data_IF_046149597601
#
_entry.id   IF_046149597601
#
_cell.length_a   1.000
_cell.length_b   1.000
_cell.length_c   1.000
_cell.angle_alpha   90.00
_cell.angle_beta   90.00
_cell.angle_gamma   90.00
#
_symmetry.space_group_name_H-M   'P 1'
#
loop_
_entity.id
_entity.type
_entity.pdbx_description
1 polymer ?
#
# COMPACT_ATOMS: atom_id res chain seq x y z
N UNK A 1 11.23 30.60 34.80
CA UNK A 1 12.09 30.12 33.72
C UNK A 1 10.78 29.43 33.07
N UNK A 2 10.63 30.15 32.17
CA UNK A 2 9.64 30.06 30.78
C UNK A 2 10.31 29.22 29.79
N UNK A 3 10.17 28.00 29.57
CA UNK A 3 10.74 27.26 28.68
C UNK A 3 9.80 27.51 27.32
N UNK A 4 10.35 28.23 26.68
CA UNK A 4 10.10 28.29 25.27
C UNK A 4 10.50 27.19 24.07
N UNK A 5 9.82 26.41 24.41
CA UNK A 5 9.81 25.14 22.87
C UNK A 5 9.19 25.21 21.48
N UNK A 6 9.86 26.12 20.61
CA UNK A 6 9.38 25.94 19.79
C UNK A 6 9.22 24.93 18.62
N UNK A 7 7.86 25.11 18.74
CA UNK A 7 7.43 23.80 17.71
C UNK A 7 7.65 24.62 16.22
N UNK A 8 8.42 23.44 15.72
CA UNK A 8 8.87 22.93 14.32
C UNK A 8 8.06 21.68 14.17
N UNK A 9 7.07 21.99 13.17
CA UNK A 9 6.46 20.58 12.29
C UNK A 9 4.55 20.34 13.37
N UNK A 10 3.34 20.58 12.73
CA UNK A 10 2.36 20.31 13.02
C UNK A 10 2.59 18.71 13.28
N UNK A 11 1.39 18.43 14.57
CA UNK A 11 1.94 16.87 14.65
C UNK A 11 0.84 15.91 14.14
N UNK A 12 1.65 15.34 13.52
CA UNK A 12 0.97 14.01 12.40
C UNK A 12 -0.18 13.05 13.25
N UNK A 13 -0.20 13.00 14.13
CA UNK A 13 -1.50 12.61 15.06
C UNK A 13 -2.65 12.24 15.02
N UNK A 14 -3.01 13.32 14.15
CA UNK A 14 -4.35 14.18 13.62
C UNK A 14 -4.81 13.11 12.99
N UNK A 15 -4.45 12.23 12.24
CA UNK A 15 -4.78 12.10 11.37
C UNK A 15 -4.77 10.20 11.54
N UNK A 16 -3.93 9.74 13.14
CA UNK A 16 -3.84 8.32 13.05
C UNK A 16 -5.61 7.94 13.67
N UNK A 17 -6.78 9.05 13.98
CA UNK A 17 -8.33 8.71 14.41
C UNK A 17 -8.66 8.29 13.31
N UNK A 18 -8.26 8.87 12.07
CA UNK A 18 -9.06 8.80 11.01
C UNK A 18 -8.62 7.62 9.90
N UNK A 19 -7.44 7.29 10.02
CA UNK A 19 -6.75 6.07 9.54
C UNK A 19 -7.42 4.83 9.92
N UNK A 20 -8.21 4.58 11.25
CA UNK A 20 -9.20 3.43 11.12
C UNK A 20 -10.40 3.67 10.25
N UNK A 21 -10.90 4.59 9.77
CA UNK A 21 -12.03 4.76 8.80
C UNK A 21 -11.19 4.37 7.10
N UNK A 22 -10.41 4.89 7.24
CA UNK A 22 -9.40 4.61 5.70
C UNK A 22 -9.25 2.72 5.96
N UNK A 23 -8.84 2.02 7.43
CA UNK A 23 -7.90 0.66 7.39
C UNK A 23 -9.85 -0.02 6.86
N UNK A 24 -11.01 0.39 7.52
CA UNK A 24 -12.18 -0.54 7.56
C UNK A 24 -12.71 -0.18 5.93
N UNK A 25 -12.53 1.15 5.42
CA UNK A 25 -13.08 1.17 3.73
C UNK A 25 -11.63 0.28 2.76
N UNK A 26 -10.01 0.41 3.47
CA UNK A 26 -8.93 -0.48 3.03
C UNK A 26 -9.67 -2.21 3.03
N UNK A 27 -10.36 -2.32 3.84
CA UNK A 27 -10.52 -3.36 4.19
C UNK A 27 -11.91 -3.93 3.85
N UNK A 28 -12.72 -3.31 3.67
CA UNK A 28 -13.94 -3.69 2.53
C UNK A 28 -13.87 -3.59 1.10
N UNK A 29 -12.59 -2.88 0.63
CA UNK A 29 -12.35 -3.20 -0.99
C UNK A 29 -11.71 -4.23 -0.93
N UNK A 30 -10.45 -4.60 -0.16
CA UNK A 30 -9.87 -5.70 -0.41
C UNK A 30 -10.95 -6.81 -0.12
N UNK A 31 -11.96 -6.65 0.45
CA UNK A 31 -12.97 -7.84 0.75
C UNK A 31 -13.89 -7.47 -0.27
N UNK A 32 -14.29 -6.66 -1.38
CA UNK A 32 -14.75 -7.06 -2.03
C UNK A 32 -13.81 -7.65 -3.41
N UNK A 33 -13.02 -7.92 -2.93
CA UNK A 33 -12.30 -8.51 -4.11
C UNK A 33 -12.14 -10.41 -4.17
N UNK A 34 -13.17 -10.65 -3.25
CA UNK A 34 -13.76 -12.00 -2.74
C UNK A 34 -15.03 -12.20 -3.39
N UNK A 35 -15.95 -11.04 -3.26
CA UNK A 35 -17.67 -11.40 -2.91
C UNK A 35 -18.27 -11.22 -4.76
N UNK A 36 -17.51 -12.07 -5.34
CA UNK A 36 -18.46 -12.77 -6.66
C UNK A 36 -18.22 -14.36 -6.29
N UNK A 37 -19.07 -14.64 -5.42
CA UNK A 37 -19.15 -16.39 -5.31
C UNK A 37 -19.43 -16.65 -3.79
N UNK A 38 -20.84 -16.84 -3.23
CA UNK A 38 -21.38 -17.58 -1.89
C UNK A 38 -21.06 -16.90 -0.62
N UNK A 39 -23.10 -16.50 -0.44
CA UNK A 39 -23.18 -16.36 1.15
C UNK A 39 -23.07 -17.14 1.94
N UNK A 40 -21.55 -16.64 2.85
CA UNK A 40 -21.28 -17.54 4.18
C UNK A 40 -20.96 -16.71 5.13
N UNK A 41 -21.02 -15.76 5.87
CA UNK A 41 -20.38 -15.45 7.12
C UNK A 41 -19.88 -16.15 8.02
N UNK A 42 -18.08 -16.36 7.38
CA UNK A 42 -17.58 -17.24 8.54
C UNK A 42 -15.78 -16.97 7.64
N UNK A 43 -15.13 -15.99 9.04
CA UNK A 43 -13.83 -16.24 9.35
C UNK A 43 -12.48 -16.87 8.18
N UNK A 44 -13.61 -17.07 6.83
CA UNK A 44 -12.17 -17.40 6.15
C UNK A 44 -11.21 -16.25 5.00
N UNK A 45 -11.48 -15.03 5.97
CA UNK A 45 -10.78 -14.30 5.09
C UNK A 45 -9.00 -14.45 4.75
N UNK A 46 -8.51 -15.57 4.44
CA UNK A 46 -7.48 -16.05 3.85
C UNK A 46 -7.19 -16.53 2.72
N UNK A 47 -8.06 -16.76 2.44
CA UNK A 47 -8.10 -17.54 0.71
C UNK A 47 -8.84 -16.67 -0.43
N UNK A 48 -7.94 -15.90 -0.71
CA UNK A 48 -7.88 -15.35 -2.39
C UNK A 48 -7.30 -14.26 -2.74
N UNK A 49 -6.21 -13.38 -1.30
CA UNK A 49 -5.32 -12.70 -1.91
C UNK A 49 -3.81 -13.15 -2.16
N UNK A 50 -3.20 -14.41 -2.51
CA UNK A 50 -1.75 -15.16 -2.68
C UNK A 50 -1.67 -14.65 -4.56
N UNK A 51 -0.28 -13.97 -4.31
CA UNK A 51 -0.01 -13.41 -5.60
C UNK A 51 0.60 -14.27 -6.27
N UNK A 52 0.57 -15.44 -5.54
CA UNK A 52 0.75 -17.00 -6.37
C UNK A 52 -0.35 -18.02 -6.79
N UNK A 53 -1.98 -17.08 -6.48
CA UNK A 53 -2.72 -18.39 -7.05
C UNK A 53 -3.26 -17.75 -9.04
N UNK A 54 -2.46 -18.88 -9.27
CA UNK A 54 -3.01 -18.94 -10.59
C UNK A 54 -4.64 -18.80 -10.94
N UNK A 55 -4.86 -17.62 -11.85
CA UNK A 55 -6.67 -17.86 -11.90
C UNK A 55 -7.11 -18.45 -12.88
N UNK A 56 -6.01 -19.39 -13.86
CA UNK A 56 -6.52 -20.75 -14.28
C UNK A 56 -7.25 -21.84 -14.23
N UNK A 57 -7.44 -22.18 -12.24
CA UNK A 57 -8.10 -23.19 -11.63
C UNK A 57 -9.89 -22.42 -11.75
N UNK A 58 -10.12 -21.55 -12.41
CA UNK A 58 -11.08 -21.47 -12.69
C UNK A 58 -11.75 -21.17 -14.45
N UNK A 59 -12.86 -22.49 -14.01
CA UNK A 59 -13.47 -22.59 -15.85
C UNK A 59 -13.57 -21.79 -16.87
N UNK A 60 -13.73 -20.45 -15.99
CA UNK A 60 -14.37 -19.34 -16.88
C UNK A 60 -12.85 -18.51 -17.27
N UNK A 61 -12.70 -18.22 -18.45
CA UNK A 61 -11.18 -17.63 -19.51
C UNK A 61 -12.05 -16.08 -18.86
N UNK A 62 -12.67 -15.79 -18.11
CA UNK A 62 -12.77 -14.45 -17.71
C UNK A 62 -11.38 -13.85 -17.69
N UNK A 63 -11.62 -12.70 -18.47
CA UNK A 63 -10.47 -11.25 -18.42
C UNK A 63 -10.49 -10.91 -17.18
N UNK A 64 -9.35 -11.54 -16.11
CA UNK A 64 -9.63 -10.72 -14.51
C UNK A 64 -8.24 -9.70 -14.75
N UNK A 65 -9.18 -8.76 -14.73
CA UNK A 65 -8.70 -7.47 -14.38
C UNK A 65 -8.05 -7.07 -13.27
N UNK A 66 -7.17 -8.36 -12.51
CA UNK A 66 -6.51 -8.54 -11.46
C UNK A 66 -5.65 -7.18 -11.00
N UNK A 67 -4.65 -6.98 -11.93
CA UNK A 67 -3.83 -5.64 -11.74
C UNK A 67 -4.20 -4.45 -11.54
N UNK A 68 -5.43 -4.51 -12.79
CA UNK A 68 -6.11 -2.99 -12.72
C UNK A 68 -6.96 -3.16 -11.27
N UNK A 69 -7.32 -4.08 -10.46
CA UNK A 69 -8.25 -3.93 -9.28
C UNK A 69 -7.17 -3.15 -8.43
N UNK A 70 -5.83 -3.54 -8.54
CA UNK A 70 -4.71 -3.55 -7.46
C UNK A 70 -4.80 -1.89 -7.75
N UNK A 71 -4.36 -1.31 -9.16
CA UNK A 71 -3.93 0.05 -9.30
C UNK A 71 -5.20 0.93 -8.99
N UNK A 72 -6.72 0.48 -9.26
CA UNK A 72 -7.89 1.32 -8.61
C UNK A 72 -7.87 0.73 -7.05
N UNK A 73 -7.82 0.39 -6.14
CA UNK A 73 -7.54 0.21 -5.07
C UNK A 73 -6.41 1.07 -4.49
N UNK A 74 -4.69 1.23 -4.55
CA UNK A 74 -4.08 2.06 -4.27
C UNK A 74 -4.04 3.21 -4.96
N UNK A 75 -4.88 3.53 -6.20
CA UNK A 75 -5.21 5.25 -6.18
C UNK A 75 -6.01 5.43 -5.51
N UNK A 76 -7.53 4.60 -5.25
CA UNK A 76 -8.25 5.26 -4.18
C UNK A 76 -8.31 5.29 -2.90
N UNK A 77 -7.05 4.90 -2.16
CA UNK A 77 -6.70 4.82 -0.65
C UNK A 77 -5.80 5.88 -0.75
N UNK A 78 -5.16 5.95 -1.54
CA UNK A 78 -4.10 7.53 -2.03
C UNK A 78 -5.09 8.36 -2.12
N UNK A 79 -5.92 8.41 -2.88
CA UNK A 79 -7.03 10.13 -3.08
C UNK A 79 -7.74 10.19 -1.98
N UNK A 80 -8.69 9.08 -1.20
CA UNK A 80 -8.80 9.32 0.12
C UNK A 80 -7.82 9.57 1.53
N UNK A 81 -7.06 9.15 2.00
CA UNK A 81 -6.00 9.73 2.56
C UNK A 81 -5.32 11.20 2.31
N UNK A 82 -5.35 11.12 0.93
CA UNK A 82 -5.40 12.90 0.34
C UNK A 82 -6.39 13.70 0.83
N UNK A 83 -7.80 13.52 0.87
CA UNK A 83 -9.33 14.48 1.01
C UNK A 83 -8.63 14.21 2.66
N UNK A 84 -8.69 13.71 3.59
CA UNK A 84 -8.32 13.28 4.95
C UNK A 84 -6.93 14.08 5.50
N UNK A 85 -6.15 14.60 4.62
CA UNK A 85 -4.97 15.38 5.03
C UNK A 85 -5.22 16.46 4.29
N UNK A 86 -6.24 16.72 3.57
CA UNK A 86 -6.90 18.53 2.86
C UNK A 86 -7.59 19.02 4.14
N UNK A 87 -8.29 17.90 4.61
CA UNK A 87 -9.61 18.32 5.85
C UNK A 87 -9.09 18.57 6.98
N UNK A 88 -7.47 18.28 7.17
CA UNK A 88 -6.62 18.82 8.43
C UNK A 88 -5.93 19.13 7.93
N UNK A 89 -5.63 20.54 7.24
CA UNK A 89 -4.80 21.17 6.67
C UNK A 89 -3.52 20.95 6.67
N UNK A 90 -3.22 19.34 6.23
CA UNK A 90 -1.90 18.93 5.55
C UNK A 90 -1.97 19.13 4.21
N UNK A 91 -0.75 19.36 3.55
CA UNK A 91 -0.25 18.78 1.97
C UNK A 91 -0.92 17.52 1.60
N UNK A 92 -1.29 17.41 0.43
CA UNK A 92 -1.40 15.91 0.05
C UNK A 92 -0.01 15.16 0.01
N UNK A 93 -0.26 13.86 -0.20
CA UNK A 93 0.81 13.15 0.14
C UNK A 93 2.06 12.74 -0.92
N UNK A 94 3.35 13.48 -0.93
CA UNK A 94 4.50 13.02 -1.91
C UNK A 94 4.74 11.47 -2.20
N UNK A 95 5.28 11.08 -3.09
CA UNK A 95 5.61 10.05 -3.54
C UNK A 95 6.92 9.98 -2.69
N UNK A 96 7.40 8.56 -2.25
CA UNK A 96 8.98 8.34 -1.70
C UNK A 96 9.81 8.60 -2.29
N UNK A 97 10.78 8.72 -2.41
CA UNK A 97 12.12 9.54 -3.10
C UNK A 97 13.52 8.43 -2.33
N UNK A 98 14.19 7.72 -3.20
CA UNK A 98 15.39 7.17 -2.58
C UNK A 98 16.52 7.52 -2.10
N UNK A 99 16.93 8.95 -2.78
CA UNK A 99 17.82 9.48 -2.26
C UNK A 99 17.65 11.31 -1.02
N UNK A 100 16.05 10.76 -0.57
CA UNK A 100 15.34 12.12 0.55
C UNK A 100 15.28 11.07 2.02
N UNK A 101 15.49 11.56 2.82
CA UNK A 101 15.17 11.07 4.02
C UNK A 101 13.55 10.60 4.27
N UNK A 102 13.04 9.90 4.64
CA UNK A 102 11.69 9.57 5.18
C UNK A 102 11.05 10.25 6.35
N UNK A 103 10.32 11.30 5.97
CA UNK A 103 10.50 12.56 6.84
C UNK A 103 9.49 11.83 7.69
N UNK A 104 8.71 10.98 8.11
CA UNK A 104 7.42 10.49 8.91
C UNK A 104 8.18 9.21 9.56
N UNK A 105 8.22 8.96 10.69
CA UNK A 105 8.50 8.14 11.73
C UNK A 105 7.08 7.83 12.15
N UNK A 106 7.48 6.53 12.35
CA UNK A 106 6.03 5.66 12.80
C UNK A 106 6.41 4.55 13.88
N UNK A 107 5.33 4.79 14.97
CA UNK A 107 5.48 3.48 16.38
C UNK A 107 4.26 3.12 16.36
N UNK A 108 4.33 1.92 15.70
CA UNK A 108 3.20 0.52 16.01
C UNK A 108 2.52 0.33 17.18
N UNK A 109 3.26 0.64 18.27
CA UNK A 109 2.64 -0.31 19.84
C UNK A 109 2.42 -1.36 19.33
N UNK A 110 2.40 -2.36 18.36
CA UNK A 110 2.10 -3.80 18.21
C UNK A 110 3.34 -4.60 18.69
N UNK A 111 2.77 -5.89 18.87
CA UNK A 111 4.09 -7.12 19.06
C UNK A 111 3.31 -8.30 18.62
N UNK A 112 3.87 -9.36 17.90
CA UNK A 112 3.77 -10.44 17.45
C UNK A 112 3.51 -11.38 18.51
N UNK A 113 2.46 -12.37 18.35
CA UNK A 113 2.38 -13.28 19.64
C UNK A 113 3.44 -14.27 19.18
N UNK A 114 4.76 -14.52 19.41
CA UNK A 114 6.01 -14.82 19.76
C UNK A 114 6.86 -13.78 20.44
N UNK A 115 5.74 -12.74 20.92
CA UNK A 115 6.52 -11.77 21.96
C UNK A 115 7.56 -10.23 21.22
N UNK A 116 7.56 -10.47 19.99
CA UNK A 116 8.79 -9.62 19.38
C UNK A 116 8.04 -8.39 19.33
N UNK A 117 8.12 -7.35 19.44
CA UNK A 117 7.79 -6.14 18.88
C UNK A 117 7.77 -6.00 17.58
N UNK A 118 6.83 -5.56 16.86
CA UNK A 118 6.64 -4.91 15.60
C UNK A 118 7.58 -3.90 15.56
N UNK A 119 8.74 -3.52 15.14
CA UNK A 119 9.56 -2.34 14.73
C UNK A 119 9.09 -1.12 14.41
N UNK A 120 9.65 0.02 15.18
CA UNK A 120 9.90 1.31 15.14
C UNK A 120 10.56 1.58 13.56
N UNK A 121 9.82 3.09 13.43
CA UNK A 121 10.46 3.36 12.48
C UNK A 121 11.19 5.06 12.65
N UNK A 122 11.95 5.29 13.27
CA UNK A 122 12.52 6.94 13.43
C UNK A 122 12.04 7.81 12.69
N UNK A 123 12.05 8.92 12.86
CA UNK A 123 11.78 10.08 11.61
C UNK A 123 12.97 10.10 10.77
N UNK A 124 12.90 11.10 9.57
CA UNK A 124 14.04 11.20 9.20
C UNK A 124 15.31 9.95 8.67
N UNK A 125 14.79 8.66 8.48
CA UNK A 125 15.62 7.49 8.23
C UNK A 125 15.87 8.02 6.99
N UNK A 126 17.03 7.40 6.60
CA UNK A 126 17.72 7.50 4.76
C UNK A 126 17.38 5.91 4.27
N UNK A 127 16.89 5.83 3.10
CA UNK A 127 16.86 4.65 2.88
C UNK A 127 18.09 3.77 1.85
N UNK A 128 19.26 5.05 1.10
CA UNK A 128 20.30 5.00 0.95
C UNK A 128 21.33 4.86 2.22
N UNK A 129 21.82 3.93 2.55
CA UNK A 129 23.33 4.21 3.48
C UNK A 129 24.32 3.93 3.10
N UNK A 130 24.75 5.54 2.98
CA UNK A 130 25.79 6.35 2.03
C UNK A 130 26.56 6.37 4.03
N UNK A 131 26.41 5.93 4.54
CA UNK A 131 27.10 6.78 6.00
C UNK A 131 28.05 5.04 6.33
N UNK A 132 28.28 4.34 4.96
CA UNK A 132 29.26 2.96 4.89
C UNK A 132 30.76 3.89 4.39
N UNK A 133 31.08 5.34 4.18
CA UNK A 133 32.05 6.03 3.24
C UNK A 133 33.76 5.86 4.26
N UNK A 134 32.96 5.58 5.81
CA UNK A 134 33.90 5.71 6.86
C UNK A 134 34.97 5.43 7.02
N UNK A 135 34.35 3.24 7.03
CA UNK A 135 34.81 2.48 7.67
C UNK A 135 34.69 1.70 6.96
N UNK A 136 35.93 0.98 6.16
CA UNK A 136 36.12 0.09 5.42
C UNK A 136 35.15 -1.45 5.75
N UNK A 137 33.78 -1.17 5.86
CA UNK A 137 33.42 -2.66 6.68
C UNK A 137 32.32 -3.01 5.10
N UNK A 138 33.14 -4.45 4.80
CA UNK A 138 32.48 -5.05 3.82
C UNK A 138 30.88 -5.59 3.94
N UNK A 139 30.03 -5.27 5.14
CA UNK A 139 29.02 -5.49 6.10
C UNK A 139 27.99 -4.89 5.58
N UNK A 140 28.23 -3.28 4.71
CA UNK A 140 27.15 -2.65 4.17
C UNK A 140 26.92 -2.94 2.58
N UNK A 141 27.48 -3.84 2.01
CA UNK A 141 26.88 -4.17 0.98
C UNK A 141 25.85 -4.76 0.43
N UNK A 142 25.08 -5.01 1.27
CA UNK A 142 24.02 -5.83 1.52
C UNK A 142 22.74 -4.76 1.18
N UNK A 143 22.41 -3.98 1.70
CA UNK A 143 21.68 -3.08 1.85
C UNK A 143 21.42 -2.21 0.86
N UNK A 144 22.95 -1.57 0.38
CA UNK A 144 23.11 -0.95 -0.75
C UNK A 144 22.60 -1.37 -1.98
N UNK A 145 23.12 -2.62 -2.04
CA UNK A 145 22.88 -3.80 -3.14
C UNK A 145 21.14 -3.91 -3.14
N UNK A 146 20.84 -4.15 -2.05
CA UNK A 146 19.39 -3.96 -2.27
C UNK A 146 18.49 -2.99 -2.66
N UNK A 147 18.71 -1.87 -2.46
CA UNK A 147 18.21 -0.36 -3.08
C UNK A 147 18.78 -0.26 -4.43
N UNK A 148 19.88 -1.31 -5.14
CA UNK A 148 20.07 -1.03 -6.30
C UNK A 148 19.10 -2.07 -6.76
N UNK A 149 18.72 -3.09 -5.90
CA UNK A 149 17.76 -3.92 -7.06
C UNK A 149 16.89 -3.61 -7.47
N UNK A 150 15.67 -2.54 -6.25
CA UNK A 150 14.55 -2.07 -6.09
C UNK A 150 14.82 -1.04 -7.66
N UNK A 151 15.81 -0.27 -7.34
CA UNK A 151 15.77 0.85 -8.67
C UNK A 151 16.03 0.34 -9.88
N UNK A 152 16.66 -0.89 -9.98
CA UNK A 152 17.01 -1.46 -11.03
C UNK A 152 15.72 -2.50 -11.73
N UNK A 153 14.80 -2.40 -11.40
CA UNK A 153 13.17 -3.39 -10.91
C UNK A 153 12.61 -1.98 -11.66
N UNK A 154 12.51 -1.28 -11.27
CA UNK A 154 11.88 0.34 -11.27
C UNK A 154 12.23 0.40 -12.21
N UNK A 155 13.46 0.68 -12.81
CA UNK A 155 14.28 0.88 -14.37
C UNK A 155 13.53 0.26 -15.37
N UNK A 156 13.70 -0.96 -15.17
CA UNK A 156 13.28 -2.37 -16.02
C UNK A 156 11.71 -1.65 -16.49
N UNK A 157 10.74 -1.69 -15.26
CA UNK A 157 9.20 -1.14 -15.70
C UNK A 157 9.01 0.05 -16.52
N UNK A 158 9.71 1.25 -15.84
CA UNK A 158 9.98 2.18 -17.08
C UNK A 158 10.29 1.97 -18.17
N UNK A 159 11.05 1.24 -18.78
CA UNK A 159 11.67 1.08 -19.84
C UNK A 159 10.67 0.46 -20.91
N UNK A 160 10.59 -0.33 -20.24
CA UNK A 160 9.06 -1.45 -21.03
C UNK A 160 7.69 -0.88 -21.04
N UNK A 161 7.50 0.30 -19.93
CA UNK A 161 6.44 1.21 -20.35
C UNK A 161 6.51 2.32 -21.44
N UNK A 162 7.98 2.78 -21.83
CA UNK A 162 8.72 3.58 -23.21
C UNK A 162 8.59 2.83 -23.56
N UNK A 163 8.79 1.88 -23.86
CA UNK A 163 9.22 1.11 -25.56
C UNK A 163 8.00 0.45 -25.87
N UNK A 164 6.65 0.28 -24.86
CA UNK A 164 4.89 0.02 -25.01
C UNK A 164 5.36 -1.85 -24.85
N UNK A 165 6.32 -2.39 -24.68
CA UNK A 165 6.63 -3.47 -24.62
C UNK A 165 7.21 -4.34 -23.66
N UNK A 166 6.50 -5.73 -23.10
CA UNK A 166 6.94 -6.36 -21.87
C UNK A 166 7.88 -7.49 -22.33
N UNK A 167 8.72 -7.75 -21.40
CA UNK A 167 9.21 -8.97 -21.82
C UNK A 167 8.75 -10.23 -20.90
N UNK A 168 8.39 -11.10 -21.72
CA UNK A 168 7.76 -12.51 -21.39
C UNK A 168 8.89 -13.13 -20.87
N UNK A 169 8.37 -14.89 -19.92
CA UNK A 169 9.52 -15.57 -19.26
C UNK A 169 10.14 -15.95 -20.23
N UNK A 170 10.39 -16.00 -21.25
CA UNK A 170 11.13 -16.59 -22.40
C UNK A 170 12.38 -15.25 -23.24
N UNK A 171 12.35 -14.54 -22.46
CA UNK A 171 13.19 -12.43 -22.57
C UNK A 171 12.69 -12.18 -23.99
N UNK A 172 11.30 -13.00 -24.38
CA UNK A 172 10.91 -11.90 -26.27
C UNK A 172 9.90 -10.72 -25.57
N UNK A 173 10.16 -9.96 -26.24
CA UNK A 173 9.18 -8.62 -26.03
C UNK A 173 7.96 -8.82 -26.59
N UNK A 174 6.89 -8.23 -26.14
CA UNK A 174 5.79 -8.50 -26.12
C UNK A 174 4.70 -7.49 -26.55
N UNK A 175 3.93 -6.98 -27.50
CA UNK A 175 3.74 -5.39 -27.51
C UNK A 175 2.21 -5.34 -25.98
N UNK A 176 2.24 -4.48 -25.32
CA UNK A 176 1.47 -3.82 -24.73
C UNK A 176 0.30 -3.90 -24.96
N UNK A 177 -0.91 -4.18 -25.20
CA UNK A 177 -2.71 -4.70 -25.28
C UNK A 177 -2.97 -3.09 -24.86
N UNK A 178 -3.20 -2.22 -25.50
CA UNK A 178 -3.69 -0.81 -24.91
C UNK A 178 -5.20 -1.34 -24.17
N UNK A 179 -5.77 -2.11 -24.33
CA UNK A 179 -7.17 -2.38 -23.41
C UNK A 179 -6.89 -3.03 -22.36
N UNK A 180 -5.77 -3.94 -22.33
CA UNK A 180 -5.20 -4.50 -21.04
C UNK A 180 -4.16 -3.77 -19.85
N UNK A 181 -3.79 -2.81 -21.06
CA UNK A 181 -2.56 -1.94 -20.76
C UNK A 181 -2.17 -1.69 -18.67
N UNK A 182 -3.35 -1.24 -18.05
CA UNK A 182 -3.15 -1.01 -16.99
C UNK A 182 -3.13 -2.07 -16.07
N UNK A 183 -3.93 -3.10 -16.62
CA UNK A 183 -4.13 -4.84 -16.34
C UNK A 183 -2.75 -5.12 -15.93
N UNK A 184 -2.29 -5.11 -17.23
CA UNK A 184 -0.38 -5.90 -17.86
C UNK A 184 0.32 -5.47 -16.50
N UNK A 185 0.53 -3.99 -16.66
CA UNK A 185 1.39 -3.06 -15.93
C UNK A 185 1.64 -3.22 -14.39
N UNK A 186 0.03 -2.95 -14.48
CA UNK A 186 -0.10 -3.65 -12.63
C UNK A 186 0.60 -5.08 -12.12
N UNK A 187 0.02 -5.95 -13.06
CA UNK A 187 0.40 -7.69 -12.53
C UNK A 187 1.81 -7.16 -12.78
N UNK A 188 2.87 -6.54 -13.10
CA UNK A 188 4.10 -6.70 -13.07
C UNK A 188 4.41 -6.34 -12.26
N UNK A 189 3.93 -4.75 -11.39
CA UNK A 189 4.49 -4.30 -9.98
C UNK A 189 4.22 -4.60 -9.21
N UNK A 190 2.83 -5.13 -9.13
CA UNK A 190 2.43 -6.55 -8.02
C UNK A 190 3.32 -7.64 -7.68
N UNK A 191 3.44 -7.97 -8.77
CA UNK A 191 4.29 -9.55 -9.44
C UNK A 191 3.54 -10.68 -8.89
N UNK A 192 2.02 -10.92 -9.56
CA UNK A 192 1.01 -11.72 -8.92
C UNK A 192 1.58 -12.32 -10.07
N UNK A 193 0.53 -13.81 -10.31
CA UNK A 193 0.87 -15.33 -11.01
C UNK A 193 0.43 -14.62 -12.60
N UNK A 194 -0.22 -13.57 -13.26
CA UNK A 194 -0.45 -13.00 -14.11
C UNK A 194 0.51 -12.15 -14.75
N UNK A 195 1.70 -11.91 -14.18
CA UNK A 195 2.83 -10.87 -14.31
C UNK A 195 3.56 -11.54 -15.43
N UNK A 196 3.86 -10.76 -16.41
CA UNK A 196 4.60 -10.90 -17.40
C UNK A 196 5.95 -11.81 -17.20
N UNK A 197 6.91 -11.10 -16.64
CA UNK A 197 8.26 -11.64 -16.65
C UNK A 197 8.57 -11.41 -14.57
N UNK A 198 8.09 -12.17 -13.50
CA UNK A 198 8.41 -11.59 -12.24
C UNK A 198 9.85 -11.54 -12.35
N UNK A 199 10.82 -12.65 -12.57
CA UNK A 199 12.22 -12.83 -12.57
C UNK A 199 12.90 -11.76 -12.82
N UNK A 200 12.81 -11.09 -14.04
CA UNK A 200 12.62 -9.91 -14.77
C UNK A 200 12.53 -8.81 -14.27
N UNK A 201 11.19 -8.55 -14.19
CA UNK A 201 10.84 -6.96 -13.40
C UNK A 201 10.93 -7.31 -11.66
N UNK A 202 11.09 -8.26 -10.94
CA UNK A 202 10.87 -8.34 -9.25
C UNK A 202 9.54 -8.06 -9.16
N UNK A 203 9.22 -7.92 -7.40
CA UNK A 203 7.98 -7.60 -6.99
C UNK A 203 8.15 -6.57 -6.36
N UNK A 204 8.10 -5.06 -7.13
CA UNK A 204 8.20 -3.77 -7.03
C UNK A 204 7.56 -3.28 -5.78
N UNK A 205 6.45 -3.43 -5.69
CA UNK A 205 5.28 -3.32 -4.81
C UNK A 205 5.96 -3.70 -3.73
N UNK A 206 6.06 -5.09 -3.46
CA UNK A 206 6.75 -5.59 -2.04
C UNK A 206 8.23 -5.55 -1.74
N UNK A 207 8.98 -5.29 -2.99
CA UNK A 207 10.41 -4.67 -2.61
C UNK A 207 10.33 -3.29 -1.66
N UNK A 208 9.39 -2.73 -2.37
CA UNK A 208 9.41 -1.10 -1.67
C UNK A 208 8.76 -1.32 -0.08
N UNK A 209 8.09 -1.93 0.22
CA UNK A 209 7.22 -2.17 1.65
C UNK A 209 8.77 -2.72 2.07
N UNK A 210 9.53 -3.68 1.99
CA UNK A 210 10.73 -4.20 2.80
C UNK A 210 11.73 -2.81 2.91
N UNK A 211 11.78 -2.59 1.95
CA UNK A 211 12.93 -1.81 1.68
C UNK A 211 12.51 -0.51 2.85
N UNK A 212 11.62 -0.01 2.92
CA UNK A 212 11.12 1.08 4.21
C UNK A 212 11.19 0.50 4.80
N UNK A 213 10.29 -0.61 5.02
CA UNK A 213 9.92 -1.70 6.37
C UNK A 213 10.97 -1.73 7.26
N UNK A 214 12.26 -1.88 6.37
CA UNK A 214 13.57 -2.85 7.40
C UNK A 214 14.50 -1.55 7.33
N UNK A 215 14.26 -0.38 6.96
CA UNK A 215 14.90 0.70 7.47
C UNK A 215 15.68 0.83 8.53
N UNK A 216 14.77 0.56 9.77
CA UNK A 216 15.26 0.69 10.98
C UNK A 216 16.55 -0.42 10.83
N UNK A 217 16.86 -1.64 10.16
CA UNK A 217 17.63 -2.57 10.48
C UNK A 217 17.94 -2.81 8.80
N UNK A 218 18.29 -2.40 8.11
CA UNK A 218 18.62 -2.94 6.71
C UNK A 218 19.75 -3.94 6.31
N UNK A 219 20.69 -4.01 7.38
CA UNK A 219 21.28 -4.79 7.37
C UNK A 219 21.68 -6.31 7.91
N UNK A 220 20.15 -6.61 8.49
CA UNK A 220 19.41 -7.45 9.46
C UNK A 220 20.69 -8.20 10.73
N UNK A 221 21.11 -6.80 10.95
CA UNK A 221 21.92 -7.16 12.10
C UNK A 221 21.33 -7.19 13.43
N UNK A 222 19.96 -6.54 13.72
CA UNK A 222 19.62 -6.45 15.05
C UNK A 222 18.48 -7.62 15.09
N UNK A 223 18.15 -8.55 13.91
CA UNK A 223 17.17 -9.49 14.03
C UNK A 223 15.80 -9.17 13.96
N UNK A 224 15.34 -7.59 13.91
CA UNK A 224 14.00 -6.93 13.88
C UNK A 224 12.92 -8.32 13.15
N UNK A 225 12.17 -7.97 13.93
CA UNK A 225 10.65 -9.10 13.59
C UNK A 225 10.23 -8.04 12.12
N UNK A 226 9.24 -8.55 11.00
CA UNK A 226 8.67 -7.29 9.92
C UNK A 226 8.34 -6.35 10.48
N UNK A 227 8.10 -5.21 9.67
CA UNK A 227 7.38 -3.99 10.43
C UNK A 227 6.14 -3.98 9.84
N UNK A 228 4.93 -3.18 10.10
CA UNK A 228 3.98 -2.60 10.25
C UNK A 228 3.54 -2.61 8.30
N UNK A 229 4.42 -2.19 7.27
CA UNK A 229 4.60 -2.29 6.28
C UNK A 229 4.42 -3.76 5.96
N UNK A 230 4.69 -4.46 6.21
CA UNK A 230 5.05 -6.02 5.55
C UNK A 230 4.03 -7.11 6.01
N UNK A 231 2.84 -5.99 6.78
CA UNK A 231 1.66 -7.06 6.32
C UNK A 231 0.50 -6.00 6.37
N UNK A 232 -0.40 -7.30 6.03
CA UNK A 232 -1.47 -6.52 4.84
C UNK A 232 -2.32 -5.26 6.28
N UNK A 233 -2.86 -6.94 7.11
CA UNK A 233 -3.51 -5.79 8.07
C UNK A 233 -2.77 -4.30 8.94
N UNK A 234 -1.43 -4.32 8.74
CA UNK A 234 -0.94 -3.02 9.40
C UNK A 234 -0.36 -2.20 8.43
N UNK A 235 -0.22 -2.64 7.65
CA UNK A 235 0.32 -2.09 6.65
C UNK A 235 0.05 -0.08 6.09
N UNK A 236 -1.42 0.17 6.22
CA UNK A 236 -2.44 1.21 6.30
C UNK A 236 -2.46 2.07 7.53
N UNK A 237 -1.35 1.81 8.46
CA UNK A 237 -1.68 2.45 9.92
C UNK A 237 -0.07 3.36 9.42
N UNK A 238 1.06 2.88 8.88
CA UNK A 238 2.35 3.62 8.54
C UNK A 238 2.39 4.80 7.68
N UNK A 239 2.01 5.98 7.62
CA UNK A 239 1.88 7.01 6.82
C UNK A 239 2.74 6.95 5.80
N UNK A 240 4.24 6.27 5.89
CA UNK A 240 5.10 5.45 4.78
C UNK A 240 4.56 4.99 3.25
N UNK A 241 3.40 4.18 3.89
CA UNK A 241 2.76 3.48 3.00
C UNK A 241 1.92 4.10 2.24
N UNK A 242 1.54 5.30 2.04
CA UNK A 242 0.98 6.06 1.25
C UNK A 242 1.82 6.87 0.55
N UNK A 243 3.19 7.01 0.85
CA UNK A 243 3.95 7.81 -0.25
C UNK A 243 4.60 6.41 -0.61
N UNK A 244 4.98 4.94 -0.33
CA UNK A 244 5.11 4.18 -1.48
C UNK A 244 4.01 4.06 -2.24
N UNK A 245 3.06 3.68 -1.66
CA UNK A 245 1.08 3.74 -2.81
C UNK A 245 1.23 4.47 -3.73
N UNK A 246 1.51 6.36 -3.25
CA UNK A 246 2.19 7.23 -4.34
C UNK A 246 2.74 7.17 -5.66
N UNK A 247 4.13 6.54 -5.26
CA UNK A 247 5.27 6.40 -5.83
C UNK A 247 4.59 4.97 -7.12
N UNK A 248 4.31 4.32 -6.81
CA UNK A 248 3.35 2.71 -7.48
C UNK A 248 2.77 3.36 -8.20
N UNK A 249 1.63 4.29 -7.64
CA UNK A 249 0.34 4.51 -8.75
C UNK A 249 0.88 5.83 -9.73
N UNK A 250 2.13 6.58 -9.81
CA UNK A 250 2.50 7.32 -10.46
C UNK A 250 3.43 6.52 -11.81
N UNK A 251 3.86 4.98 -11.42
CA UNK A 251 4.56 4.22 -12.35
C UNK A 251 3.65 3.91 -13.53
N UNK A 252 1.72 3.66 -13.05
CA UNK A 252 0.70 3.20 -13.91
C UNK A 252 -0.11 4.65 -14.53
N UNK A 253 0.24 5.29 -13.70
CA UNK A 253 0.24 7.05 -14.99
C UNK A 253 0.83 7.20 -15.29
N UNK A 254 2.34 6.70 -15.27
CA UNK A 254 3.17 7.81 -16.72
C UNK A 254 2.89 6.94 -18.07
N UNK A 255 2.57 5.55 -17.68
CA UNK A 255 2.11 5.10 -18.78
C UNK A 255 0.89 5.28 -19.24
N UNK A 256 -0.14 5.71 -18.51
CA UNK A 256 -1.51 7.00 -19.00
C UNK A 256 -1.03 7.77 -19.85
N UNK A 257 -0.32 8.40 -19.22
CA UNK A 257 -0.13 9.85 -19.98
C UNK A 257 0.81 10.05 -20.94
N UNK A 258 1.89 8.81 -21.25
CA UNK A 258 2.83 8.84 -22.95
C UNK A 258 1.50 8.00 -23.75
N UNK A 259 0.80 7.03 -23.54
CA UNK A 259 0.62 6.32 -24.09
C UNK A 259 -1.00 6.60 -24.52
N UNK A 260 -1.96 6.94 -23.19
CA UNK A 260 -2.84 6.94 -23.83
C UNK A 260 -3.49 8.24 -23.87
N UNK A 261 -4.52 8.49 -24.80
CA UNK A 261 -5.60 9.96 -25.49
C UNK A 261 -6.55 10.42 -24.63
N UNK A 262 -6.53 11.20 -24.10
CA UNK A 262 -7.94 12.08 -23.44
C UNK A 262 -8.96 11.59 -24.28
N UNK A 263 -9.94 11.26 -23.88
CA UNK A 263 -11.19 11.04 -23.93
C UNK A 263 -12.07 12.15 -24.44
N UNK A 264 -12.58 11.98 -26.12
CA UNK A 264 -13.10 12.64 -27.04
C UNK A 264 -14.69 13.23 -26.49
N UNK A 265 -14.71 14.02 -26.95
CA UNK A 265 -16.54 14.51 -27.04
C UNK A 265 -17.50 13.60 -26.80
N UNK A 266 -16.95 12.60 -28.05
CA UNK A 266 -18.23 11.98 -28.56
C UNK A 266 -17.89 9.97 -27.57
N UNK A 267 -16.94 9.98 -26.97
CA UNK A 267 -16.90 9.05 -25.99
C UNK A 267 -17.30 9.45 -24.63
N UNK A 268 -17.20 10.50 -24.22
CA UNK A 268 -18.30 10.99 -23.01
C UNK A 268 -19.73 11.09 -23.15
N UNK A 269 -19.71 11.63 -24.09
CA UNK A 269 -21.40 12.32 -24.52
C UNK A 269 -22.53 11.54 -24.42
N UNK A 270 -23.03 11.17 -23.48
CA UNK A 270 -24.75 10.41 -23.32
C UNK A 270 -25.74 10.90 -24.44
N UNK A 271 -26.04 10.69 -25.70
CA UNK A 271 -26.90 11.51 -27.14
C UNK A 271 -28.33 10.85 -25.89
N UNK A 272 -29.32 12.13 -25.70
CA UNK A 272 -30.47 12.46 -24.93
C UNK A 272 -30.83 11.83 -23.71
N UNK A 273 -29.47 12.67 -23.29
CA UNK A 273 -29.85 12.13 -21.66
C UNK A 273 -28.99 13.79 -21.27
N UNK A 274 -29.41 14.41 -20.43
CA UNK A 274 -29.15 16.00 -19.83
C UNK A 274 -29.22 15.72 -18.32
N UNK A 275 -28.52 16.29 -17.60
CA UNK A 275 -28.61 16.52 -15.70
C UNK A 275 -29.05 17.44 -15.72
N UNK A 276 -30.21 18.05 -15.14
CA UNK A 276 -31.34 19.09 -15.30
C UNK A 276 -30.60 19.84 -13.52
N UNK A 277 -30.90 19.08 -12.18
CA UNK A 277 -30.38 19.48 -11.26
C UNK A 277 -30.28 18.03 -10.72
N UNK A 278 -28.96 18.74 -9.16
CA UNK A 278 -28.27 17.43 -8.76
C UNK A 278 -28.32 18.20 -7.33
N UNK A 279 -29.16 17.10 -6.11
CA UNK A 279 -29.31 17.33 -4.77
C UNK A 279 -28.72 16.79 -3.67
N UNK A 280 -28.00 16.97 -2.49
CA UNK A 280 -27.61 16.01 -1.77
C UNK A 280 -27.73 16.40 0.04
N UNK A 281 -28.33 15.67 -0.03
CA UNK A 281 -28.42 16.03 1.56
C UNK A 281 -27.30 16.46 2.72
N UNK A 282 -27.55 17.32 4.04
CA UNK A 282 -26.11 17.85 4.34
C UNK A 282 -25.32 16.62 5.09
N UNK A 283 -24.04 16.67 4.69
CA UNK A 283 -23.26 15.42 4.92
C UNK A 283 -22.52 15.98 6.00
N UNK A 284 -22.69 15.40 7.43
CA UNK A 284 -22.55 15.56 8.60
C UNK A 284 -21.83 14.31 9.04
N UNK A 285 -20.16 14.34 9.39
CA UNK A 285 -19.23 13.40 10.18
C UNK A 285 -19.40 13.56 12.03
N UNK A 286 -19.10 12.95 12.40
CA UNK A 286 -18.77 12.45 14.15
C UNK A 286 -18.15 11.17 14.44
N UNK A 287 -17.81 11.51 15.63
CA UNK A 287 -17.00 10.42 16.42
C UNK A 287 -18.19 9.22 16.87
N UNK A 288 -17.57 8.21 16.52
CA UNK A 288 -18.80 7.21 17.55
C UNK A 288 -17.95 5.94 18.37
N UNK A 289 -18.28 5.14 19.17
CA UNK A 289 -18.26 4.74 20.17
C UNK A 289 -18.27 3.08 19.41
N UNK A 290 -17.12 1.98 19.21
CA UNK A 290 -17.92 0.53 18.37
C UNK A 290 -17.15 -0.20 19.75
N UNK A 291 -18.13 -1.45 19.86
CA UNK A 291 -17.41 -2.18 20.57
C UNK A 291 -16.54 -3.99 19.69
N UNK A 292 -15.73 -3.88 20.10
CA UNK A 292 -15.23 -5.20 18.94
C UNK A 292 -14.80 -5.83 20.21
N UNK A 293 -15.33 -7.63 19.57
CA UNK A 293 -14.58 -8.76 20.56
C UNK A 293 -13.23 -8.74 20.44
N UNK A 294 -12.51 -8.77 21.34
CA UNK A 294 -11.13 -9.90 21.03
C UNK A 294 -10.67 -10.68 21.72
N UNK A 295 -11.34 -11.88 21.68
CA UNK A 295 -11.20 -13.20 22.61
C UNK A 295 -10.03 -14.37 21.60
N UNK A 296 -10.12 -13.44 20.32
CA UNK A 296 -9.16 -14.56 19.35
C UNK A 296 -7.74 -13.81 19.82
N UNK A 297 -7.53 -12.53 20.48
CA UNK A 297 -6.12 -12.04 20.31
C UNK A 297 -5.74 -12.34 21.96
N UNK A 298 -6.69 -13.34 23.13
CA UNK A 298 -6.28 -13.32 23.98
C UNK A 298 -5.81 -15.40 24.02
N UNK A 299 -5.29 -15.85 24.49
CA UNK A 299 -5.25 -17.01 24.95
C UNK A 299 -6.13 -17.61 26.03
N UNK A 300 -7.23 -17.66 26.05
CA UNK A 300 -8.52 -18.16 27.30
C UNK A 300 -7.84 -19.37 27.57
N UNK A 301 -7.45 -19.48 29.01
CA UNK A 301 -7.27 -20.72 29.72
C UNK A 301 -9.17 -21.59 29.69
N UNK A 302 -9.28 -22.82 29.68
CA UNK A 302 -10.17 -23.04 29.43
C UNK A 302 -11.48 -23.36 30.41
N UNK A 303 -10.82 -22.76 31.53
CA UNK A 303 -11.61 -22.61 32.75
C UNK A 303 -12.62 -21.03 32.80
N UNK A 304 -12.12 -20.30 32.18
CA UNK A 304 -12.75 -18.83 32.30
C UNK A 304 -13.23 -18.16 31.10
N UNK A 305 -14.77 -18.37 31.62
CA UNK A 305 -16.09 -17.69 30.51
C UNK A 305 -16.31 -16.27 30.87
N UNK A 306 -15.24 -15.62 30.73
CA UNK A 306 -15.07 -13.95 30.51
C UNK A 306 -15.15 -13.60 29.38
N UNK A 307 -16.40 -12.89 29.09
CA UNK A 307 -16.64 -12.04 27.91
C UNK A 307 -15.60 -10.72 27.74
N UNK A 308 -14.60 -11.04 27.08
CA UNK A 308 -12.98 -10.07 27.13
C UNK A 308 -13.92 -9.44 25.86
N UNK A 309 -14.06 -7.98 26.68
CA UNK A 309 -14.93 -6.50 25.13
C UNK A 309 -14.11 -5.79 25.65
N UNK A 310 -13.15 -5.01 24.67
CA UNK A 310 -12.04 -4.11 24.72
C UNK A 310 -13.08 -2.77 23.74
N UNK A 311 -13.68 -1.76 24.82
CA UNK A 311 -14.13 -0.75 24.18
C UNK A 311 -12.82 0.10 23.39
N UNK A 312 -13.08 0.17 21.73
CA UNK A 312 -11.88 0.83 21.29
C UNK A 312 -12.41 2.48 20.85
N UNK A 313 -11.91 3.23 21.33
CA UNK A 313 -12.06 4.96 20.85
C UNK A 313 -11.69 5.12 19.24
N UNK A 314 -12.43 5.75 19.11
CA UNK A 314 -12.53 6.35 17.06
C UNK A 314 -12.47 7.49 17.36
N UNK A 315 -11.60 8.19 17.48
CA UNK A 315 -11.26 9.44 16.97
C UNK A 315 -10.29 9.96 18.46
N UNK A 316 -9.75 10.85 18.21
CA UNK A 316 -9.13 11.77 20.03
C UNK A 316 -9.94 12.39 20.39
N UNK A 317 -9.36 12.84 21.84
CA UNK A 317 -9.74 13.80 22.77
C UNK A 317 -9.08 14.86 22.50
#
# INVERSE_FOLDING_TARGET
>A
MEWNVLFSQPPQWRVQGLLQHIQRVGLLLLGLQGNHQNNNYNNNNNYNQNNNINNQNNNAKAINFRGEIFYTYLQQIVARYNIERLSNGLPQVQQIEYDQPIQSGFNPQLQYENGQAVPNRPANVQINNNQANNNNNENNNFANAFVNFVKTHEQRIFDAIDANAVKNNAGVSVPINPFYATNTISNIVEANADGANNQYYGSYFTELLKLVGSASDANKQLGLAPSALENYQTQIRDPAFFNIAKRVVNVVNHYKNVHFKPYTTQELRFNGVQVQSFDVSPLVTYNEYAKINVNNAVNNNRNNNNNNKIVIHVGNQ
#
